data_IF_651718762762
#
_entry.id   IF_651718762762
#
_cell.length_a   1.000
_cell.length_b   1.000
_cell.length_c   1.000
_cell.angle_alpha   90.00
_cell.angle_beta   90.00
_cell.angle_gamma   90.00
#
_symmetry.space_group_name_H-M   'P 1'
#
loop_
_entity.id
_entity.type
_entity.pdbx_description
1 polymer ?
#
# COMPACT_ATOMS: atom_id res chain seq x y z
N UNK A 1 -22.48 -3.57 14.64
CA UNK A 1 -21.74 -4.62 14.17
C UNK A 1 -20.05 -4.38 14.42
N UNK A 2 -19.00 -5.22 14.59
CA UNK A 2 -17.92 -5.23 15.22
C UNK A 2 -17.15 -5.55 13.90
N UNK A 3 -16.54 -4.46 13.27
CA UNK A 3 -15.79 -4.05 12.06
C UNK A 3 -14.88 -4.74 12.25
N UNK A 4 -13.98 -6.07 11.49
CA UNK A 4 -12.77 -6.24 11.80
C UNK A 4 -11.83 -5.94 10.94
N UNK A 5 -10.56 -5.84 11.87
CA UNK A 5 -9.78 -5.01 11.39
C UNK A 5 -8.27 -5.79 12.40
N UNK A 6 -6.84 -5.69 11.62
CA UNK A 6 -5.93 -6.10 11.99
C UNK A 6 -4.92 -5.05 11.58
N UNK A 7 -3.93 -4.72 12.75
CA UNK A 7 -2.75 -4.04 12.23
C UNK A 7 -1.24 -4.74 11.77
N UNK A 8 -1.03 -4.09 10.97
CA UNK A 8 0.56 -4.70 10.16
C UNK A 8 2.09 -3.66 10.90
N UNK A 9 2.77 -4.00 10.95
CA UNK A 9 4.03 -3.31 11.13
C UNK A 9 4.09 -2.43 9.39
N UNK A 10 4.92 -0.98 10.02
CA UNK A 10 5.31 -0.30 8.81
C UNK A 10 6.70 -1.03 8.58
N UNK A 11 7.42 -1.65 8.41
CA UNK A 11 8.48 -2.21 8.48
C UNK A 11 8.94 -3.26 7.10
N UNK A 12 9.83 -2.35 6.28
CA UNK A 12 10.35 -3.36 4.80
C UNK A 12 11.00 -4.86 4.96
N UNK A 13 11.71 -5.49 4.36
CA UNK A 13 12.04 -6.47 4.44
C UNK A 13 13.46 -6.49 5.03
N UNK A 14 14.11 -4.98 4.94
CA UNK A 14 15.70 -5.34 5.71
C UNK A 14 15.50 -4.33 6.81
N UNK A 15 14.05 -4.17 7.80
CA UNK A 15 13.80 -4.05 9.13
C UNK A 15 13.62 -1.91 8.89
N UNK A 16 14.13 -1.43 8.02
CA UNK A 16 13.74 -0.19 7.30
C UNK A 16 11.79 0.15 7.56
N UNK A 17 11.96 1.59 8.39
CA UNK A 17 11.21 2.61 8.41
C UNK A 17 10.10 2.62 7.45
N UNK A 18 8.88 2.93 7.03
CA UNK A 18 8.02 2.83 5.78
C UNK A 18 6.82 4.12 6.47
N UNK A 19 6.76 4.83 5.77
CA UNK A 19 5.88 6.42 6.32
C UNK A 19 4.82 5.57 5.17
N UNK A 20 3.61 5.39 5.71
CA UNK A 20 2.86 5.48 5.03
C UNK A 20 2.13 6.31 4.29
N UNK A 21 1.92 7.20 4.73
CA UNK A 21 1.04 8.68 3.79
C UNK A 21 2.06 8.75 2.47
N UNK A 22 3.41 9.08 2.45
CA UNK A 22 4.17 8.55 1.34
C UNK A 22 4.02 7.68 0.75
N UNK A 23 4.33 6.58 1.04
CA UNK A 23 3.38 5.10 0.32
C UNK A 23 2.24 5.22 -0.30
N UNK A 24 1.04 5.81 0.09
CA UNK A 24 -0.07 5.88 -0.27
C UNK A 24 -0.14 6.69 -1.56
N UNK A 25 0.60 8.04 -1.63
CA UNK A 25 0.70 9.23 -2.31
C UNK A 25 1.81 9.04 -3.59
N UNK A 26 2.18 8.08 -3.24
CA UNK A 26 3.98 7.52 -4.04
C UNK A 26 3.08 7.88 -5.88
N UNK A 27 2.38 7.94 -6.26
CA UNK A 27 1.68 7.82 -7.41
C UNK A 27 0.22 8.16 -7.71
N UNK A 28 0.01 8.18 -9.07
CA UNK A 28 -1.43 8.78 -9.43
C UNK A 28 -2.53 7.61 -9.52
N UNK A 29 -1.88 6.45 -9.42
CA UNK A 29 -2.86 4.99 -9.53
C UNK A 29 -4.11 4.89 -8.70
N UNK A 30 -4.01 5.48 -7.33
CA UNK A 30 -4.25 5.23 -6.18
C UNK A 30 -6.15 6.42 -6.85
N UNK A 31 -6.31 7.27 -7.59
CA UNK A 31 -7.23 8.22 -8.09
C UNK A 31 -8.23 7.39 -9.15
N UNK A 32 -7.45 6.03 -9.57
CA UNK A 32 -8.30 5.43 -10.17
C UNK A 32 -9.02 4.39 -9.33
N UNK A 33 -10.09 4.16 -10.37
CA UNK A 33 -10.84 2.92 -9.61
C UNK A 33 -10.64 1.75 -9.95
N UNK A 34 -10.50 0.54 -9.06
CA UNK A 34 -11.41 0.61 -7.71
C UNK A 34 -10.70 1.08 -6.29
N UNK A 35 -9.46 1.90 -6.52
CA UNK A 35 -8.72 2.28 -5.48
C UNK A 35 -9.65 3.55 -5.30
N UNK A 36 -9.64 3.75 -3.98
CA UNK A 36 -9.92 5.61 -3.06
C UNK A 36 -9.16 5.50 -2.45
N UNK A 37 -8.91 7.22 -2.33
CA UNK A 37 -7.37 7.42 -1.10
C UNK A 37 -8.45 9.08 -0.92
N UNK A 38 -8.58 9.06 0.50
CA UNK A 38 -8.68 9.56 1.41
C UNK A 38 -7.40 10.43 1.59
N UNK A 39 -7.42 11.47 1.75
CA UNK A 39 -6.01 12.36 1.87
C UNK A 39 -6.16 13.12 3.10
N UNK A 40 -7.83 14.03 3.67
CA UNK A 40 -7.57 13.84 4.63
C UNK A 40 -7.65 13.38 6.07
N UNK A 41 -7.75 11.92 5.57
CA UNK A 41 -7.49 11.07 6.45
C UNK A 41 -6.20 10.04 5.87
N UNK A 42 -5.02 9.96 5.46
CA UNK A 42 -4.07 9.56 5.13
C UNK A 42 -4.69 7.81 4.61
N UNK A 43 -5.74 7.07 4.16
CA UNK A 43 -6.46 5.88 3.68
C UNK A 43 -6.67 5.45 2.24
N UNK A 44 -6.50 4.48 2.20
CA UNK A 44 -6.33 3.72 0.60
C UNK A 44 -7.80 2.93 1.30
N UNK A 45 -8.95 2.94 0.39
CA UNK A 45 -9.74 1.99 0.21
C UNK A 45 -9.84 1.03 -1.24
N UNK A 46 -9.60 -0.43 -1.25
CA UNK A 46 -9.30 -0.72 -2.73
C UNK A 46 -10.13 -2.08 -2.24
N UNK A 47 -10.18 -3.06 -3.30
CA UNK A 47 -11.27 -4.26 -3.66
C UNK A 47 -9.82 -5.24 -4.02
N UNK A 48 -9.64 -6.29 -3.30
CA UNK A 48 -9.04 -7.19 -3.84
C UNK A 48 -9.71 -8.80 -3.98
N UNK A 49 -8.80 -9.81 -4.24
CA UNK A 49 -9.74 -11.15 -4.46
C UNK A 49 -8.82 -12.10 -3.32
N UNK A 50 -9.87 -12.55 -2.54
CA UNK A 50 -9.21 -13.13 -1.66
C UNK A 50 -10.29 -14.66 -1.63
N UNK A 51 -9.21 -15.69 -1.70
CA UNK A 51 -10.79 -17.14 -1.66
C UNK A 51 -11.77 -16.75 -2.99
N UNK A 52 -10.95 -16.15 -3.60
CA UNK A 52 -11.81 -16.52 -5.43
C UNK A 52 -13.20 -14.75 -5.34
N UNK A 53 -13.14 -14.30 -4.10
CA UNK A 53 -14.27 -13.45 -3.53
C UNK A 53 -13.36 -12.32 -3.49
N UNK A 54 -14.45 -11.01 -4.58
CA UNK A 54 -14.03 -9.83 -4.28
C UNK A 54 -14.56 -9.59 -2.94
N UNK A 55 -13.33 -8.69 -1.89
CA UNK A 55 -13.67 -7.68 -0.79
C UNK A 55 -12.59 -6.81 -0.92
N UNK A 56 -13.63 -5.58 -0.73
CA UNK A 56 -13.09 -4.20 -0.22
C UNK A 56 -12.69 -4.18 1.52
N UNK A 57 -11.28 -3.46 1.23
CA UNK A 57 -10.59 -3.27 2.63
C UNK A 57 -10.16 -1.46 2.23
N UNK A 58 -10.08 -1.32 3.64
CA UNK A 58 -9.29 0.06 3.72
C UNK A 58 -8.19 -0.13 4.60
N UNK A 59 -7.35 0.79 3.95
CA UNK A 59 -6.02 0.55 4.90
C UNK A 59 -5.41 1.99 5.07
N UNK A 60 -5.03 2.28 6.75
CA UNK A 60 -4.86 3.63 7.50
C UNK A 60 -3.66 3.67 8.11
N UNK A 61 -3.79 4.92 9.15
CA UNK A 61 -3.17 4.69 10.16
C UNK A 61 -3.29 3.82 11.32
N UNK A 62 -2.90 3.08 12.02
CA UNK A 62 -3.23 2.39 12.93
C UNK A 62 -2.32 3.37 14.12
N UNK A 63 -1.69 2.02 14.99
CA UNK A 63 -1.12 2.54 16.35
C UNK A 63 0.54 2.80 15.80
N UNK A 64 0.99 3.72 16.54
CA UNK A 64 2.39 4.04 15.95
C UNK A 64 3.36 2.97 15.15
N UNK A 65 4.24 3.60 14.22
CA UNK A 65 4.91 2.55 13.47
C UNK A 65 3.66 1.36 12.50
N UNK A 66 2.66 1.44 12.86
CA UNK A 66 1.93 0.53 12.58
C UNK A 66 0.39 0.73 11.25
N UNK A 67 0.02 0.11 10.55
CA UNK A 67 -0.88 0.45 9.33
C UNK A 67 -2.16 -0.41 10.29
N UNK A 68 -3.44 0.06 9.95
CA UNK A 68 -4.60 -0.36 10.48
C UNK A 68 -5.26 -0.68 8.67
N UNK A 69 -5.77 -1.99 8.64
CA UNK A 69 -6.14 -2.79 7.68
C UNK A 69 -8.01 -3.38 8.18
N UNK A 70 -8.88 -2.34 7.58
CA UNK A 70 -9.88 -2.63 8.02
C UNK A 70 -10.82 -3.22 6.99
N UNK A 71 -11.84 -4.69 7.23
CA UNK A 71 -12.39 -5.11 5.75
C UNK A 71 -14.11 -4.58 5.86
N UNK A 72 -14.35 -4.24 5.02
CA UNK A 72 -15.80 -3.62 4.51
C UNK A 72 -16.68 -4.98 4.74
N UNK A 73 -17.33 -5.48 4.92
CA UNK A 73 -18.28 -6.30 5.27
C UNK A 73 -18.32 -7.64 5.81
N UNK A 74 -17.84 -8.55 5.95
CA UNK A 74 -17.97 -10.31 6.47
C UNK A 74 -16.53 -10.16 6.63
N UNK A 75 -16.45 -10.04 8.23
CA UNK A 75 -15.14 -10.46 8.68
C UNK A 75 -13.94 -11.59 7.63
N UNK A 76 -12.72 -11.83 7.70
CA UNK A 76 -12.29 -13.19 7.02
C UNK A 76 -12.11 -13.85 7.90
N UNK A 77 -11.96 -15.23 7.73
CA UNK A 77 -11.39 -16.72 8.46
C UNK A 77 -9.99 -16.34 8.38
N UNK A 78 -9.36 -17.29 9.65
CA UNK A 78 -7.91 -17.30 9.83
C UNK A 78 -7.05 -17.34 8.61
N UNK A 79 -7.19 -18.64 7.33
CA UNK A 79 -6.62 -18.69 6.30
C UNK A 79 -6.77 -17.53 5.32
N UNK A 80 -7.98 -16.87 5.24
CA UNK A 80 -8.15 -15.70 4.17
C UNK A 80 -7.77 -14.26 4.90
N UNK A 81 -7.52 -14.30 6.21
CA UNK A 81 -7.13 -12.93 7.14
C UNK A 81 -5.24 -13.06 6.96
N UNK A 82 -5.00 -14.33 6.98
CA UNK A 82 -3.29 -14.29 6.78
C UNK A 82 -3.10 -13.83 4.72
N UNK A 83 -4.12 -14.51 4.04
CA UNK A 83 -3.93 -13.91 2.70
C UNK A 83 -4.38 -12.45 2.71
N UNK A 84 -4.96 -12.01 3.29
CA UNK A 84 -5.10 -10.48 3.26
C UNK A 84 -4.05 -9.72 3.73
N UNK A 85 -3.54 -10.07 4.49
CA UNK A 85 -2.47 -8.88 4.76
C UNK A 85 -1.48 -9.62 4.08
N UNK A 86 -1.05 -10.73 3.70
CA UNK A 86 0.36 -10.88 2.50
C UNK A 86 -0.44 -9.76 1.37
N UNK A 87 -1.33 -9.96 0.83
CA UNK A 87 -1.51 -9.07 0.02
C UNK A 87 -1.50 -7.54 0.05
N UNK A 88 -2.17 -6.94 1.25
CA UNK A 88 -1.90 -5.70 1.78
C UNK A 88 -0.54 -5.39 2.19
N UNK A 89 0.25 -6.30 2.50
CA UNK A 89 2.13 -6.07 2.24
C UNK A 89 2.27 -6.19 1.24
N UNK A 90 1.74 -6.51 0.09
CA UNK A 90 2.63 -6.70 -1.36
C UNK A 90 2.31 -5.33 -1.84
N UNK A 91 1.15 -5.27 -1.45
CA UNK A 91 0.05 -3.62 -2.20
C UNK A 91 1.26 -2.44 -1.56
N UNK A 92 1.66 -2.27 -0.25
CA UNK A 92 2.30 -1.18 0.44
C UNK A 92 3.93 -1.69 -0.29
N UNK A 93 4.38 -2.55 -0.83
CA UNK A 93 5.75 -2.94 -1.31
C UNK A 93 6.54 -3.33 0.07
N UNK A 94 5.87 -3.89 0.92
CA UNK A 94 6.87 -4.56 2.42
C UNK A 94 7.52 -5.17 2.31
N UNK A 95 7.55 -6.08 1.14
CA UNK A 95 7.97 -7.57 0.73
C UNK A 95 9.56 -6.74 0.34
N UNK A 96 9.60 -5.26 -0.17
CA UNK A 96 11.11 -4.88 -0.75
C UNK A 96 11.93 -4.14 0.19
N UNK A 97 13.02 -4.64 0.68
CA UNK A 97 14.14 -3.70 0.72
C UNK A 97 14.70 -3.01 0.59
N UNK A 98 14.59 -1.97 1.26
CA UNK A 98 15.22 -0.48 0.63
C UNK A 98 16.41 -0.22 1.81
N UNK A 99 17.13 -0.97 2.56
CA UNK A 99 17.86 -0.51 3.49
C UNK A 99 19.27 0.08 2.71
N UNK A 100 19.90 -0.29 1.62
CA UNK A 100 20.57 -0.14 0.73
C UNK A 100 20.57 1.33 -0.05
N UNK A 101 19.77 1.72 -0.46
CA UNK A 101 19.02 2.40 -0.27
C UNK A 101 19.10 3.81 0.76
N UNK A 102 18.61 3.71 1.41
CA UNK A 102 18.53 4.51 2.56
C UNK A 102 19.36 4.28 3.51
N UNK A 103 21.69 3.58 3.50
CA UNK A 103 21.79 3.74 3.75
C UNK A 103 22.95 4.48 2.80
N UNK A 104 22.38 4.69 1.40
CA UNK A 104 22.98 6.09 0.37
C UNK A 104 22.63 7.34 0.55
N UNK A 105 21.52 7.32 0.79
CA UNK A 105 20.70 8.82 0.97
C UNK A 105 20.87 9.34 2.13
N UNK A 106 20.98 8.72 3.26
CA UNK A 106 21.75 9.13 4.53
C UNK A 106 22.30 9.90 4.68
N UNK A 107 23.87 9.60 3.50
CA UNK A 107 24.96 10.48 3.46
C UNK A 107 25.22 11.89 2.82
N UNK A 108 23.74 11.58 1.91
CA UNK A 108 23.37 12.43 1.13
C UNK A 108 22.62 14.01 2.19
N UNK A 109 23.31 15.37 2.07
CA UNK A 109 22.22 16.59 2.86
C UNK A 109 20.79 16.95 2.41
N UNK A 110 21.10 16.71 0.79
CA UNK A 110 19.42 16.85 0.08
C UNK A 110 18.58 15.71 0.31
N UNK A 111 19.25 14.64 0.55
CA UNK A 111 17.98 13.34 0.07
C UNK A 111 18.38 12.61 1.72
N UNK A 112 18.46 12.95 2.48
CA UNK A 112 18.38 12.02 3.89
C UNK A 112 17.12 11.95 4.53
N UNK A 113 16.72 13.25 3.97
CA UNK A 113 15.02 12.91 4.33
C UNK A 113 14.24 12.21 3.89
N UNK A 114 14.50 10.87 2.81
CA UNK A 114 14.04 9.85 2.76
C UNK A 114 13.99 8.77 2.89
N UNK A 115 14.74 8.57 4.03
CA UNK A 115 15.33 7.52 4.57
C UNK A 115 14.36 7.20 6.12
N UNK A 116 14.02 8.11 6.50
CA UNK A 116 12.40 8.15 7.27
C UNK A 116 11.37 7.51 6.52
N UNK A 117 11.72 6.71 5.95
CA UNK A 117 10.77 6.39 5.04
C UNK A 117 10.45 6.32 3.95
N UNK A 118 10.51 7.19 3.09
CA UNK A 118 10.00 7.28 1.86
C UNK A 118 10.64 6.54 0.67
N UNK A 119 10.34 6.42 -0.75
CA UNK A 119 10.98 5.92 -1.70
C UNK A 119 10.06 4.60 -2.15
N UNK A 120 9.07 4.09 -1.11
CA UNK A 120 8.46 3.02 -1.46
C UNK A 120 6.81 3.66 -2.46
N UNK A 121 7.10 2.48 -3.62
CA UNK A 121 6.04 2.80 -4.58
C UNK A 121 4.97 1.71 -4.34
N UNK A 122 3.58 2.00 -4.45
CA UNK A 122 2.62 1.81 -3.99
C UNK A 122 2.00 0.60 -5.44
N UNK A 123 1.57 -0.85 -4.76
CA UNK A 123 0.98 -1.51 -6.11
C UNK A 123 0.01 -1.63 -6.12
N UNK A 124 -0.46 -2.03 -7.29
CA UNK A 124 -2.48 -2.41 -7.42
C UNK A 124 -2.58 -4.28 -6.60
N UNK A 125 -3.16 -4.97 -6.52
CA UNK A 125 -3.41 -5.92 -5.81
C UNK A 125 -3.34 -6.90 -6.78
N UNK A 126 -3.10 -6.48 -8.41
CA UNK A 126 -2.54 -7.82 -8.97
C UNK A 126 -1.91 -6.98 -10.38
N UNK A 127 -1.09 -7.63 -11.04
CA UNK A 127 0.15 -7.41 -12.17
C UNK A 127 -1.45 -6.56 -13.34
N UNK A 128 -2.41 -7.63 -13.38
CA UNK A 128 -3.28 -7.11 -14.28
C UNK A 128 -3.82 -5.74 -14.38
N UNK A 129 -4.02 -5.32 -12.66
CA UNK A 129 -4.96 -3.59 -12.44
C UNK A 129 -3.72 -3.12 -12.71
N UNK A 130 -2.23 -3.00 -12.50
CA UNK A 130 -1.25 -2.17 -12.94
C UNK A 130 -1.22 -2.08 -14.45
N UNK A 131 -1.30 -3.14 -14.99
CA UNK A 131 -0.83 -2.96 -16.98
C UNK A 131 -2.24 -2.18 -17.27
N UNK A 132 -3.36 -2.36 -16.57
CA UNK A 132 -4.82 -1.46 -17.78
C UNK A 132 -4.21 -0.16 -16.80
N UNK A 133 -4.34 0.45 -15.58
CA UNK A 133 -4.00 1.16 -15.23
C UNK A 133 -3.14 1.96 -16.03
N UNK A 134 -1.53 1.49 -15.98
CA UNK A 134 -0.54 1.87 -16.66
C UNK A 134 -1.21 2.52 -18.17
N UNK A 135 -2.06 1.74 -19.09
CA UNK A 135 -2.28 2.16 -20.50
C UNK A 135 -3.25 3.04 -20.59
N UNK A 136 -4.16 3.17 -19.20
CA UNK A 136 -5.07 4.16 -19.07
C UNK A 136 -4.93 5.16 -18.83
N UNK A 137 -3.66 5.64 -18.29
CA UNK A 137 -2.44 6.84 -18.33
C UNK A 137 -1.79 7.39 -19.11
N UNK A 138 -1.54 6.49 -20.47
CA UNK A 138 -0.70 6.72 -21.16
C UNK A 138 -1.52 8.15 -22.15
N UNK A 139 -0.39 9.39 -22.49
CA UNK A 139 -1.33 10.01 -23.80
C UNK A 139 -1.55 9.24 -24.85
N UNK A 140 -2.50 9.50 -25.60
CA UNK A 140 -2.86 9.15 -26.92
C UNK A 140 -1.42 9.80 -27.46
N UNK A 141 -0.70 9.44 -28.41
CA UNK A 141 -0.11 10.37 -29.46
C UNK A 141 -1.55 10.28 -30.48
N UNK A 142 -1.51 11.63 -31.20
CA UNK A 142 -2.32 12.11 -32.08
C UNK A 142 -1.78 10.88 -33.34
N UNK A 143 -2.43 10.70 -33.77
CA UNK A 143 -3.26 9.82 -34.77
C UNK A 143 -2.85 10.66 -36.10
#
# INVERSE_FOLDING_TARGET
MSVWSTEIPLVGAGGEPVDLQRTLLSHGFVELPPMRLDEDVPSLELTLALNGKARTIAIGPGRRGRARVTVLGRAPSGRTADELVARVRHVLALDEDLSDFYELVAGDPDLSWASAGAGRMLRAPSVYEDVIKTRCTQPRLPG
#
